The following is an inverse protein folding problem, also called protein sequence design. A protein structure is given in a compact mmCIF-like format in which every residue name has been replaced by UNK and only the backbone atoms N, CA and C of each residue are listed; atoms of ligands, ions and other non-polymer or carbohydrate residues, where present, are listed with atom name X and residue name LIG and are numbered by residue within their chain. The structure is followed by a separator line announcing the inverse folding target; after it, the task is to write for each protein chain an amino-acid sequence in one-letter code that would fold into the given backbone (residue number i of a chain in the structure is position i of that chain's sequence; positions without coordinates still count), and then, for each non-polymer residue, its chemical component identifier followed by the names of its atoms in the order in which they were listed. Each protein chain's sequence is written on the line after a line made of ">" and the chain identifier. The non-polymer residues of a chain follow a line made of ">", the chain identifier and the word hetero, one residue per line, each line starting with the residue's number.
data_IF_249887369159
#
_entry.id   IF_249887369159
#
_cell.length_a   1.000
_cell.length_b   1.000
_cell.length_c   1.000
_cell.angle_alpha   90.00
_cell.angle_beta   90.00
_cell.angle_gamma   90.00
#
_symmetry.space_group_name_H-M   'P 1'
#
loop_
_entity.id
_entity.type
_entity.pdbx_description
1 polymer ?
#
# COMPACT_ATOMS: atom_id res chain seq x y z
N UNK A 1 -11.11 6.27 -14.06
CA UNK A 1 -9.85 6.66 -13.26
C UNK A 1 -10.07 7.04 -11.61
N UNK A 2 -10.81 7.76 -11.01
CA UNK A 2 -10.84 8.37 -10.22
C UNK A 2 -11.89 6.73 -9.50
N UNK A 3 -12.71 6.08 -9.93
CA UNK A 3 -13.09 5.04 -9.47
C UNK A 3 -12.16 3.48 -10.05
N UNK A 4 -11.57 3.46 -10.85
CA UNK A 4 -10.83 1.99 -10.36
C UNK A 4 -9.38 2.31 -9.29
N UNK A 5 -8.81 3.70 -8.99
CA UNK A 5 -8.28 3.86 -7.51
C UNK A 5 -9.15 4.00 -6.65
N UNK A 6 -9.86 4.19 -6.53
CA UNK A 6 -11.10 3.84 -4.93
C UNK A 6 -11.12 2.10 -4.88
N UNK A 7 -11.75 1.45 -6.25
CA UNK A 7 -11.76 0.35 -5.61
C UNK A 7 -10.67 -0.48 -5.78
N UNK A 8 -9.34 -0.26 -6.35
CA UNK A 8 -8.11 -0.78 -5.76
C UNK A 8 -7.39 -0.47 -4.41
N UNK A 9 -8.17 0.74 -4.09
CA UNK A 9 -7.96 1.11 -2.58
C UNK A 9 -8.59 0.12 -1.86
N UNK A 10 -9.69 0.09 -1.68
CA UNK A 10 -10.64 -0.90 -1.13
C UNK A 10 -10.42 -2.49 -1.15
N UNK A 11 -9.63 -3.01 -2.51
CA UNK A 11 -8.82 -3.69 -2.09
C UNK A 11 -7.54 -4.44 -1.24
N UNK A 12 -6.89 -2.78 -1.48
CA UNK A 12 -5.65 -2.74 -0.29
C UNK A 12 -6.39 -2.92 1.18
N UNK A 13 -7.62 -2.41 1.46
CA UNK A 13 -7.86 -2.13 3.05
C UNK A 13 -8.43 -4.14 3.30
N UNK A 14 -9.26 -4.86 2.40
CA UNK A 14 -9.62 -6.04 2.46
C UNK A 14 -8.11 -6.90 2.63
N UNK A 15 -7.04 -6.73 2.14
CA UNK A 15 -5.80 -7.51 2.08
C UNK A 15 -5.12 -7.01 3.63
N UNK A 16 -4.94 -5.59 4.20
CA UNK A 16 -4.88 -5.77 5.07
C UNK A 16 -5.30 -6.07 6.18
N UNK A 17 -6.96 -5.98 6.00
CA UNK A 17 -7.90 -7.04 6.90
C UNK A 17 -7.86 -8.00 7.09
N UNK A 18 -7.12 -8.75 6.18
CA UNK A 18 -7.10 -10.10 6.17
C UNK A 18 -5.78 -10.57 6.84
N UNK A 19 -4.77 -9.73 6.58
CA UNK A 19 -3.56 -10.00 7.58
C UNK A 19 -3.80 -9.58 8.92
N UNK A 20 -4.70 -9.19 9.35
CA UNK A 20 -4.95 -8.79 10.59
C UNK A 20 -4.40 -7.17 11.25
N UNK A 21 -4.09 -6.34 10.27
CA UNK A 21 -3.30 -5.29 10.47
C UNK A 21 -3.73 -4.12 10.38
N UNK A 22 -3.38 -3.30 11.48
CA UNK A 22 -4.19 -1.68 11.55
C UNK A 22 -3.05 -0.65 10.61
N UNK A 23 -3.45 -0.03 10.74
CA UNK A 23 -2.95 1.22 9.93
C UNK A 23 -1.71 1.41 10.54
N UNK A 24 -1.43 1.26 11.57
CA UNK A 24 -0.18 1.91 12.36
C UNK A 24 0.73 0.82 12.30
N UNK A 25 -0.15 -0.42 12.76
CA UNK A 25 1.32 -1.55 12.10
C UNK A 25 1.18 -1.50 10.92
N UNK A 26 0.96 -1.49 9.47
CA UNK A 26 1.67 -1.34 8.49
C UNK A 26 2.50 -0.45 8.51
N UNK A 27 2.39 1.04 8.84
CA UNK A 27 3.28 2.13 9.36
C UNK A 27 4.59 1.50 9.57
N UNK A 28 4.15 0.59 11.27
CA UNK A 28 5.68 0.39 11.51
C UNK A 28 6.47 -1.09 10.46
N UNK A 29 5.62 -1.79 9.47
CA UNK A 29 6.31 -2.52 8.90
C UNK A 29 7.03 -1.82 7.64
N UNK A 30 6.82 -0.70 7.51
CA UNK A 30 7.36 -0.01 6.69
C UNK A 30 8.24 0.81 6.72
N UNK A 31 8.53 1.31 7.58
CA UNK A 31 9.30 1.77 8.20
C UNK A 31 10.83 0.72 8.19
N UNK A 32 10.46 -0.56 9.16
CA UNK A 32 11.46 -1.68 8.17
C UNK A 32 12.20 -1.64 7.04
N UNK A 33 11.07 -1.72 5.99
CA UNK A 33 11.50 -1.93 4.46
C UNK A 33 12.13 -0.78 4.06
N UNK A 34 11.53 0.66 4.78
CA UNK A 34 12.48 2.18 3.99
C UNK A 34 14.05 1.70 4.77
N UNK A 35 14.18 1.43 6.37
CA UNK A 35 15.68 0.86 6.61
C UNK A 35 16.55 0.14 5.70
N UNK A 36 15.77 -0.94 5.70
CA UNK A 36 16.19 -1.70 4.63
C UNK A 36 16.78 -1.11 2.89
N UNK A 37 15.93 -0.79 2.83
CA UNK A 37 16.06 0.10 1.13
C UNK A 37 16.67 1.40 1.94
N UNK A 38 17.28 1.83 2.80
CA UNK A 38 17.84 3.33 2.61
C UNK A 38 16.98 4.24 2.19
N UNK A 39 15.19 4.53 2.43
CA UNK A 39 15.09 5.20 1.39
C UNK A 39 13.72 5.49 2.37
N UNK A 40 13.66 6.95 2.84
CA UNK A 40 12.07 7.09 3.26
C UNK A 40 11.00 7.24 2.66
N UNK A 41 11.21 6.97 1.32
CA UNK A 41 10.20 7.16 0.17
C UNK A 41 9.02 5.81 0.62
N UNK A 42 9.68 4.62 1.11
CA UNK A 42 9.01 3.23 1.20
C UNK A 42 7.80 3.54 2.55
N UNK A 43 7.84 4.86 3.24
CA UNK A 43 7.59 4.05 4.38
C UNK A 43 6.00 4.82 3.95
N UNK A 44 5.06 4.20 4.89
CA UNK A 44 3.76 4.27 4.77
C UNK A 44 2.95 4.94 6.33
N UNK A 45 2.78 6.13 5.91
CA UNK A 45 2.53 6.83 7.13
C UNK A 45 0.87 6.49 7.11
N UNK A 46 0.30 6.25 8.33
CA UNK A 46 -1.17 6.13 8.50
C UNK A 46 -2.65 7.25 7.86
N UNK A 47 -1.86 8.20 8.08
CA UNK A 47 -2.99 9.14 7.50
C UNK A 47 -2.82 8.85 5.49
N UNK A 48 -1.47 8.95 5.35
CA UNK A 48 -1.21 8.38 3.53
C UNK A 48 -1.78 7.02 3.37
N UNK A 49 -1.80 6.09 3.86
CA UNK A 49 -2.38 4.89 3.72
C UNK A 49 -3.84 5.14 3.94
N UNK A 50 -4.43 5.42 5.01
CA UNK A 50 -6.22 5.34 4.80
C UNK A 50 -6.50 6.60 3.59
N UNK A 51 -5.80 7.71 3.07
CA UNK A 51 -6.48 7.94 1.91
C UNK A 51 -6.18 7.07 0.57
N UNK A 52 -5.33 6.20 0.43
CA UNK A 52 -5.17 5.83 -0.47
C UNK A 52 -6.12 4.26 -0.37
N UNK A 53 -6.63 4.18 0.72
CA UNK A 53 -7.50 3.18 0.63
C UNK A 53 -9.49 3.60 0.88
N UNK A 54 -9.23 4.51 1.16
CA UNK A 54 -10.74 5.37 1.29
C UNK A 54 -10.58 6.29 -0.13
N UNK A 55 -10.18 7.23 -0.11
CA UNK A 55 -9.81 8.39 -1.38
C UNK A 55 -10.09 8.53 -2.18
N UNK A 56 -9.09 6.81 -3.19
CA UNK A 56 -8.50 6.76 -4.17
C UNK A 56 -7.13 7.41 -4.63
N UNK A 57 -6.31 7.66 -3.73
CA UNK A 57 -5.25 8.32 -3.57
C UNK A 57 -3.97 7.40 -4.28
N UNK A 58 -3.57 8.13 -5.73
CA UNK A 58 -2.62 6.49 -6.23
C UNK A 58 -1.18 6.59 -5.30
N UNK A 59 -0.45 5.53 -4.84
CA UNK A 59 0.48 5.11 -4.06
C UNK A 59 1.43 5.54 -5.29
N UNK A 60 2.95 5.88 -4.92
CA UNK A 60 3.78 5.69 -5.57
C UNK A 60 4.22 4.48 -5.78
N UNK A 61 5.38 4.15 -6.27
CA UNK A 61 6.13 3.00 -6.62
C UNK A 61 6.40 2.16 -5.84
N UNK A 62 7.11 3.21 -4.61
CA UNK A 62 8.05 2.88 -3.62
C UNK A 62 6.89 2.45 -2.39
N UNK A 63 5.91 2.51 -2.42
CA UNK A 63 5.14 2.90 -1.44
C UNK A 63 4.29 1.81 -1.56
N UNK A 64 3.60 1.07 -3.16
CA UNK A 64 3.30 0.21 -3.67
C UNK A 64 4.08 -1.39 -3.58
N UNK A 65 5.92 -1.18 -3.57
CA UNK A 65 6.66 -1.96 -3.10
C UNK A 65 6.67 -2.46 -1.48
N UNK A 66 6.57 -1.68 -0.73
CA UNK A 66 6.28 -1.11 0.43
C UNK A 66 4.92 -2.36 0.87
N UNK A 67 4.18 -2.31 0.35
CA UNK A 67 2.46 -2.80 -0.09
C UNK A 67 2.76 -4.81 0.02
N UNK A 68 3.55 -4.63 -1.39
CA UNK A 68 3.49 -5.76 -1.73
C UNK A 68 4.50 -6.88 -0.29
N UNK A 69 5.54 -6.64 -0.28
CA UNK A 69 6.31 -6.83 1.15
C UNK A 69 5.33 -7.15 2.00
N UNK A 70 4.54 -6.28 2.81
CA UNK A 70 3.50 -6.72 3.96
C UNK A 70 2.85 -7.37 3.79
N UNK A 71 2.16 -7.22 2.34
CA UNK A 71 1.28 -8.02 2.09
C UNK A 71 0.99 -9.32 2.09
N UNK A 72 2.42 -9.73 1.57
CA UNK A 72 3.01 -10.88 0.76
C UNK A 72 2.09 -11.32 -0.77
N UNK A 73 1.71 -10.19 -1.37
CA UNK A 73 1.57 -10.34 -2.49
C UNK A 73 2.68 -9.49 -3.57
N UNK A 74 2.34 -10.21 -4.79
CA UNK A 74 3.38 -9.99 -6.23
C UNK A 74 3.24 -8.60 -6.40
N UNK A 75 4.00 -7.38 -6.52
CA UNK A 75 4.33 -6.25 -7.28
C UNK A 75 2.99 -6.12 -8.26
N UNK A 76 3.14 -6.80 -9.27
CA UNK A 76 2.56 -7.33 -10.28
C UNK A 76 1.24 -6.98 -10.30
N UNK A 77 0.77 -8.00 -9.02
CA UNK A 77 -1.03 -8.20 -8.89
C UNK A 77 -1.24 -6.63 -8.58
N UNK A 78 -0.72 -5.43 -7.51
CA UNK A 78 -0.90 -4.43 -7.10
C UNK A 78 -1.24 -3.64 -8.38
N UNK A 79 0.07 -3.89 -9.59
CA UNK A 79 0.19 -2.40 -10.75
C UNK A 79 -1.08 -3.07 -11.54
N UNK A 80 -1.59 -3.67 -11.65
CA UNK A 80 -3.00 -5.12 -12.16
C UNK A 80 -4.13 -4.08 -11.48
N UNK A 81 -3.99 -4.01 -10.27
CA UNK A 81 -5.19 -2.96 -9.77
C UNK A 81 -5.38 -1.79 -10.03
N UNK A 82 -4.31 -1.09 -10.18
CA UNK A 82 -4.24 0.40 -10.38
C UNK A 82 -3.61 0.44 -12.04
N UNK A 83 -4.33 -0.57 -12.93
CA UNK A 83 -4.34 -0.55 -14.37
C UNK A 83 -3.38 -0.05 -15.36
N UNK A 84 -2.19 -0.42 -14.36
CA UNK A 84 -0.44 -0.53 -15.20
C UNK A 84 0.68 -1.67 -15.43
N UNK A 85 -0.65 -2.49 -15.22
CA UNK A 85 0.34 -4.08 -15.84
C UNK A 85 -0.51 -4.85 -17.14
#
# INVERSE_FOLDING_TARGET
>A
MADRNRKAGQRLAKMRLRKGLTLFEVFQLSREVAARRRKAAFCLQPSRLSEIESKGVTPTIYKLYSISVIYDCPLSHLLELYGVW
#
